data_IF_399288248113
#
_entry.id   IF_399288248113
#
_cell.length_a   1.000
_cell.length_b   1.000
_cell.length_c   1.000
_cell.angle_alpha   90.00
_cell.angle_beta   90.00
_cell.angle_gamma   90.00
#
_symmetry.space_group_name_H-M   'P 1'
#
loop_
_entity.id
_entity.type
_entity.pdbx_description
1 polymer ?
#
# COMPACT_ATOMS: atom_id res chain seq x y z
N UNK A 1 13.83 17.07 -3.16
CA UNK A 1 14.04 16.12 -3.02
C UNK A 1 14.29 15.29 -1.32
N UNK A 2 12.62 15.03 -0.52
CA UNK A 2 12.82 15.11 0.54
C UNK A 2 13.19 13.45 0.76
N UNK A 3 14.29 13.55 0.82
CA UNK A 3 14.68 12.25 1.34
C UNK A 3 14.20 11.98 2.64
N UNK A 4 12.93 10.92 3.05
CA UNK A 4 12.02 11.07 3.78
C UNK A 4 13.20 9.40 3.40
N UNK A 5 13.58 9.35 5.32
CA UNK A 5 14.61 8.43 6.01
C UNK A 5 13.02 7.54 6.28
N UNK A 6 12.98 5.92 5.73
CA UNK A 6 12.26 4.89 6.11
C UNK A 6 12.95 4.30 7.64
N UNK A 7 11.82 4.94 8.67
CA UNK A 7 11.71 4.61 9.71
C UNK A 7 11.46 2.96 10.17
N UNK A 8 11.68 2.23 11.32
CA UNK A 8 11.48 1.36 11.50
C UNK A 8 9.61 0.83 11.90
N UNK A 9 9.39 2.34 12.19
CA UNK A 9 7.60 2.81 12.35
C UNK A 9 6.96 2.49 11.04
N UNK A 10 7.83 3.12 9.72
CA UNK A 10 7.23 3.21 8.29
C UNK A 10 6.97 1.50 7.97
N UNK A 11 8.02 0.72 7.88
CA UNK A 11 8.48 -0.38 8.15
C UNK A 11 6.92 -1.55 9.00
N UNK A 12 7.09 -1.00 9.91
CA UNK A 12 5.67 -2.08 10.90
C UNK A 12 4.42 -2.00 9.98
N UNK A 13 3.68 -0.55 10.03
CA UNK A 13 2.64 -0.27 9.07
C UNK A 13 2.76 -0.35 7.66
N UNK A 14 4.22 -0.37 6.85
CA UNK A 14 4.31 -1.36 5.63
C UNK A 14 4.17 -2.88 5.98
N UNK A 15 4.50 -3.24 6.65
CA UNK A 15 3.60 -5.00 6.82
C UNK A 15 2.23 -5.12 7.05
N UNK A 16 1.87 -4.23 8.28
CA UNK A 16 0.49 -4.10 8.76
C UNK A 16 -0.56 -4.30 7.54
N UNK A 17 -0.33 -3.38 5.97
CA UNK A 17 -0.90 -2.82 5.39
C UNK A 17 -1.01 -4.12 4.29
N UNK A 18 -0.27 -5.11 4.34
CA UNK A 18 -0.26 -6.58 3.67
C UNK A 18 -1.62 -7.32 4.26
N UNK A 19 -1.66 -7.03 6.02
CA UNK A 19 -2.98 -8.02 6.14
C UNK A 19 -4.09 -7.03 6.08
N UNK A 20 -3.97 -6.15 5.42
CA UNK A 20 -5.51 -5.31 5.36
C UNK A 20 -6.42 -5.98 4.14
N UNK A 21 -7.19 -6.44 4.74
CA UNK A 21 -8.49 -6.86 3.67
C UNK A 21 -8.56 -6.44 2.53
N UNK A 22 -9.11 -4.83 2.79
CA UNK A 22 -9.51 -4.37 1.16
C UNK A 22 -8.41 -3.84 0.80
N UNK A 23 -6.82 -3.79 0.98
CA UNK A 23 -6.04 -3.46 -0.23
C UNK A 23 -5.55 -5.05 -0.62
N UNK A 24 -5.51 -6.12 0.14
CA UNK A 24 -5.57 -7.38 -0.51
C UNK A 24 -6.54 -7.15 -1.32
N UNK A 25 -7.51 -7.24 -1.33
CA UNK A 25 -8.89 -7.45 -2.13
C UNK A 25 -8.70 -6.42 -3.19
N UNK A 26 -8.17 -5.15 -3.41
CA UNK A 26 -7.99 -4.25 -3.97
C UNK A 26 -6.73 -4.68 -5.17
N UNK A 27 -5.62 -5.13 -4.39
CA UNK A 27 -4.99 -5.91 -5.33
C UNK A 27 -4.94 -7.12 -5.97
N UNK A 28 -5.74 -7.81 -5.79
CA UNK A 28 -6.14 -9.45 -6.54
C UNK A 28 -7.10 -9.10 -7.06
N UNK A 29 -8.34 -7.65 -7.17
CA UNK A 29 -9.12 -7.65 -8.34
C UNK A 29 -8.80 -6.66 -9.32
N UNK A 30 -8.23 -5.60 -8.64
CA UNK A 30 -7.67 -4.56 -9.51
C UNK A 30 -9.20 -3.54 -10.50
N UNK A 31 -10.01 -3.86 -9.77
CA UNK A 31 -11.45 -3.40 -10.05
C UNK A 31 -12.43 -3.28 -8.91
N UNK A 32 -13.50 -2.66 -9.40
CA UNK A 32 -14.81 -2.57 -8.38
C UNK A 32 -14.12 -1.26 -7.44
N UNK A 33 -15.47 -1.39 -6.17
CA UNK A 33 -15.68 -0.67 -5.65
C UNK A 33 -14.36 -0.71 -4.09
N UNK A 34 -14.15 -1.76 -4.27
CA UNK A 34 -13.53 -1.86 -2.99
C UNK A 34 -11.91 -1.23 -3.76
N UNK A 35 -11.27 -1.37 -5.06
CA UNK A 35 -10.19 -0.63 -5.71
C UNK A 35 -10.36 0.79 -5.75
N UNK A 36 -11.41 1.53 -6.23
CA UNK A 36 -11.43 3.00 -6.27
C UNK A 36 -11.51 3.71 -4.72
N UNK A 37 -12.28 2.85 -4.03
CA UNK A 37 -11.80 3.13 -2.30
C UNK A 37 -10.39 3.67 -2.25
N UNK A 38 -9.42 2.54 -2.44
CA UNK A 38 -8.23 2.19 -2.16
C UNK A 38 -7.61 3.88 -3.01
N UNK A 39 -7.87 3.60 -4.29
CA UNK A 39 -7.12 4.74 -4.76
C UNK A 39 -7.44 6.25 -4.34
N UNK A 40 -8.74 6.15 -3.87
CA UNK A 40 -8.99 7.63 -3.23
C UNK A 40 -8.18 7.65 -1.77
N UNK A 41 -7.83 6.70 -1.01
CA UNK A 41 -7.54 7.02 0.48
C UNK A 41 -6.22 6.75 0.44
N UNK A 42 -5.62 6.56 -0.35
CA UNK A 42 -3.70 5.98 -0.47
C UNK A 42 -3.40 7.69 -0.71
N UNK A 43 -3.59 8.51 -0.99
CA UNK A 43 -3.16 9.73 -1.22
C UNK A 43 -2.83 10.53 -0.36
N UNK A 44 -3.56 10.58 0.79
CA UNK A 44 -3.58 11.04 2.27
C UNK A 44 -4.46 10.42 3.35
N UNK A 45 -4.91 9.61 3.20
CA UNK A 45 -6.14 9.38 4.25
C UNK A 45 -5.46 7.93 4.74
N UNK A 46 -4.97 7.12 4.17
CA UNK A 46 -4.23 5.41 4.96
C UNK A 46 -3.09 6.07 5.26
N UNK A 47 -2.57 6.41 6.56
CA UNK A 47 -1.29 5.87 6.94
C UNK A 47 -0.21 4.50 6.51
N UNK A 48 -1.29 3.59 6.20
CA UNK A 48 -0.59 2.15 5.94
C UNK A 48 -0.36 2.39 4.97
N UNK A 49 -0.83 3.01 3.66
CA UNK A 49 -1.22 2.92 2.00
C UNK A 49 0.13 3.35 1.90
N UNK A 50 0.25 5.26 2.25
CA UNK A 50 1.21 5.65 2.59
C UNK A 50 2.64 5.19 3.05
N UNK A 51 2.80 4.81 4.08
CA UNK A 51 4.05 3.78 4.77
C UNK A 51 4.03 2.52 3.76
N UNK A 52 3.11 1.55 2.87
CA UNK A 52 3.48 0.63 2.19
C UNK A 52 4.19 1.76 1.01
N UNK A 53 3.43 2.74 0.23
CA UNK A 53 4.30 3.59 -0.98
C UNK A 53 5.84 3.82 -0.71
N UNK A 54 5.73 4.30 0.73
CA UNK A 54 7.67 5.11 1.05
C UNK A 54 8.23 3.88 1.50
N UNK A 55 7.64 2.98 1.95
CA UNK A 55 8.96 1.36 1.99
C UNK A 55 8.80 0.38 0.76
N UNK A 56 7.88 0.20 -0.26
CA UNK A 56 7.95 -0.42 -1.33
C UNK A 56 8.37 0.42 -2.62
N UNK A 57 8.09 1.50 -2.69
CA UNK A 57 8.04 2.13 -3.41
C UNK A 57 7.05 1.70 -4.83
N UNK A 58 5.90 1.52 -3.76
CA UNK A 58 4.23 1.30 -5.02
C UNK A 58 3.27 1.26 -4.17
N UNK A 59 2.44 1.93 -4.92
CA UNK A 59 0.76 1.66 -4.04
C UNK A 59 0.30 0.29 -4.06
N UNK A 60 -0.13 0.37 -2.65
CA UNK A 60 -0.98 -0.29 -1.88
C UNK A 60 -1.97 -1.21 -3.09
N UNK A 61 -2.48 -0.69 -3.33
CA UNK A 61 -3.40 -1.47 -4.50
C UNK A 61 -3.06 -2.14 -5.75
N UNK A 62 -1.58 -1.68 -6.19
CA UNK A 62 -0.99 -2.84 -7.20
C UNK A 62 -0.65 -4.06 -7.65
N UNK A 63 -0.67 -4.74 -8.10
CA UNK A 63 -0.72 -6.10 -8.29
C UNK A 63 0.56 -7.07 -7.77
N UNK A 64 0.47 -7.71 -6.90
CA UNK A 64 2.23 -8.03 -6.67
C UNK A 64 2.65 -9.34 -7.81
N UNK A 65 3.92 -8.39 -8.31
CA UNK A 65 3.92 -9.47 -9.62
C UNK A 65 5.04 -10.25 -9.18
N UNK A 66 5.19 -11.69 -9.77
CA UNK A 66 5.57 -13.16 -9.04
C UNK A 66 7.49 -12.88 -9.03
N UNK A 67 7.88 -11.15 -8.89
CA UNK A 67 9.26 -11.36 -8.87
C UNK A 67 9.36 -10.81 -7.53
N UNK A 68 9.46 -11.10 -6.38
CA UNK A 68 9.04 -10.72 -5.18
C UNK A 68 8.13 -11.68 -4.19
N UNK A 69 8.36 -13.36 -4.23
CA UNK A 69 7.86 -14.13 -3.47
C UNK A 69 9.46 -15.02 -2.71
#
# INVERSE_FOLDING_TARGET
MNSKTITDKDRDKAQQCLGCSLCKHARKKQKGIAFWFVKIIEDGLCPYCKAYEKVYGRKAHEPISEQQG
#
